data_IF_680191098447
#
_entry.id   IF_680191098447
#
_cell.length_a   1.000
_cell.length_b   1.000
_cell.length_c   1.000
_cell.angle_alpha   90.00
_cell.angle_beta   90.00
_cell.angle_gamma   90.00
#
_symmetry.space_group_name_H-M   'P 1'
#
loop_
_entity.id
_entity.type
_entity.pdbx_description
1 polymer ?
#
# COMPACT_ATOMS: atom_id res chain seq x y z
N UNK A 1 -7.28 -6.99 -23.59
CA UNK A 1 -6.05 -8.08 -22.73
C UNK A 1 -6.26 -8.33 -21.33
N UNK A 2 -7.09 -8.98 -20.90
CA UNK A 2 -7.27 -9.40 -19.59
C UNK A 2 -7.53 -11.10 -19.60
N UNK A 3 -6.98 -11.67 -20.76
CA UNK A 3 -6.82 -13.37 -20.61
C UNK A 3 -5.21 -13.72 -20.10
N UNK A 4 -5.30 -13.73 -19.11
CA UNK A 4 -4.05 -14.41 -18.33
C UNK A 4 -3.84 -15.17 -16.90
N UNK A 5 -5.40 -14.95 -16.67
CA UNK A 5 -5.59 -15.52 -14.99
C UNK A 5 -5.75 -16.42 -14.93
N UNK A 6 -5.38 -17.69 -15.58
CA UNK A 6 -5.94 -18.80 -15.63
C UNK A 6 -4.91 -19.94 -14.49
N UNK A 7 -4.22 -19.53 -14.47
CA UNK A 7 -3.20 -20.42 -13.59
C UNK A 7 -3.67 -20.42 -12.04
N UNK A 8 -4.43 -19.62 -11.64
CA UNK A 8 -5.27 -19.43 -10.30
C UNK A 8 -6.66 -20.57 -10.24
N UNK A 9 -6.59 -21.49 -9.22
CA UNK A 9 -7.96 -22.23 -9.11
C UNK A 9 -8.42 -21.12 -7.89
N UNK A 10 -9.49 -20.12 -8.66
CA UNK A 10 -9.97 -19.19 -7.85
C UNK A 10 -11.56 -20.41 -7.86
N UNK A 11 -12.17 -20.80 -6.29
CA UNK A 11 -13.51 -21.21 -6.55
C UNK A 11 -14.08 -20.11 -5.68
N UNK A 12 -15.07 -19.81 -6.22
CA UNK A 12 -16.26 -18.47 -5.43
C UNK A 12 -17.46 -19.93 -5.30
N UNK A 13 -17.08 -20.10 -3.50
CA UNK A 13 -17.94 -20.47 -2.77
C UNK A 13 -18.87 -19.20 -2.06
N UNK A 14 -20.09 -19.68 -2.74
CA UNK A 14 -21.12 -18.97 -2.81
C UNK A 14 -21.57 -19.56 -1.72
N UNK A 15 -22.00 -18.68 -0.37
CA UNK A 15 -22.43 -19.24 1.04
C UNK A 15 -23.70 -19.72 1.06
N UNK A 16 -24.07 -20.75 0.84
CA UNK A 16 -25.39 -21.40 1.00
C UNK A 16 -24.89 -22.73 1.43
N UNK A 17 -23.85 -23.12 1.02
CA UNK A 17 -23.45 -24.34 1.19
C UNK A 17 -23.04 -24.88 2.91
N UNK A 18 -24.05 -25.45 3.56
CA UNK A 18 -24.08 -26.25 5.02
C UNK A 18 -22.67 -26.87 5.51
N UNK A 19 -21.92 -26.47 6.56
CA UNK A 19 -20.35 -26.83 7.05
C UNK A 19 -20.20 -28.68 6.69
N UNK A 20 -20.86 -29.46 6.35
CA UNK A 20 -20.51 -30.62 5.66
C UNK A 20 -20.53 -30.59 4.09
N UNK A 21 -20.83 -29.67 3.28
CA UNK A 21 -21.03 -29.76 2.13
C UNK A 21 -19.63 -28.77 1.51
N UNK A 22 -19.22 -28.03 2.68
CA UNK A 22 -17.78 -27.11 2.69
C UNK A 22 -16.92 -28.45 2.92
N UNK A 23 -17.00 -28.86 4.12
CA UNK A 23 -15.81 -29.91 4.28
C UNK A 23 -15.70 -31.05 3.41
N UNK A 24 -16.76 -31.40 2.81
CA UNK A 24 -16.83 -32.46 1.36
C UNK A 24 -15.94 -31.94 0.36
N UNK A 25 -16.21 -30.39 -0.10
CA UNK A 25 -15.61 -29.51 -1.19
C UNK A 25 -14.07 -29.63 -0.55
N UNK A 26 -13.95 -29.36 0.62
CA UNK A 26 -12.14 -29.36 0.85
C UNK A 26 -12.00 -30.83 0.43
N UNK A 27 -12.42 -31.69 1.24
CA UNK A 27 -11.58 -32.96 0.98
C UNK A 27 -11.60 -33.29 -0.46
N UNK A 28 -11.95 -33.08 -1.32
CA UNK A 28 -12.17 -33.45 -2.90
C UNK A 28 -11.34 -32.36 -4.03
N UNK A 29 -10.91 -31.55 -3.23
CA UNK A 29 -10.01 -30.72 -3.52
C UNK A 29 -8.84 -30.28 -3.72
N UNK A 30 -8.46 -31.35 -2.32
CA UNK A 30 -7.00 -31.83 -1.68
C UNK A 30 -6.65 -33.02 -2.58
N UNK A 31 -7.85 -34.11 -2.93
CA UNK A 31 -7.92 -35.32 -4.14
C UNK A 31 -7.29 -35.29 -5.39
N UNK A 32 -8.16 -33.95 -5.96
CA UNK A 32 -8.03 -33.35 -7.24
C UNK A 32 -6.41 -32.87 -7.76
N UNK A 33 -6.46 -32.10 -6.72
CA UNK A 33 -5.15 -31.13 -6.57
C UNK A 33 -4.16 -31.98 -5.70
N UNK A 34 -3.39 -32.71 -5.13
CA UNK A 34 -2.57 -33.02 -4.17
C UNK A 34 -1.30 -32.47 -3.99
N UNK A 35 -0.67 -31.54 -5.37
CA UNK A 35 0.27 -30.30 -5.10
C UNK A 35 -0.06 -29.35 -4.41
N UNK A 36 -0.96 -28.84 -4.10
CA UNK A 36 -1.52 -27.96 -3.34
C UNK A 36 -1.43 -28.54 -1.72
N UNK A 37 -0.37 -27.55 -1.30
CA UNK A 37 -0.64 -27.90 0.25
C UNK A 37 -0.95 -26.60 0.93
N UNK A 38 -1.59 -25.59 0.81
CA UNK A 38 -2.29 -24.62 1.34
C UNK A 38 -3.17 -23.94 0.75
N UNK A 39 -4.37 -23.91 1.62
CA UNK A 39 -6.05 -23.25 0.55
C UNK A 39 -5.84 -21.99 1.98
N UNK A 40 -5.98 -21.13 1.55
CA UNK A 40 -6.64 -19.62 1.77
C UNK A 40 -7.46 -19.21 2.14
N UNK A 41 -8.37 -18.91 3.16
CA UNK A 41 -9.50 -17.81 3.21
C UNK A 41 -9.30 -16.24 3.02
N UNK A 42 -9.99 -15.51 2.42
CA UNK A 42 -10.05 -14.40 3.29
C UNK A 42 -11.51 -13.77 3.11
N UNK A 43 -11.95 -13.01 4.04
CA UNK A 43 -13.48 -12.73 4.31
C UNK A 43 -13.41 -10.93 2.87
N UNK A 44 -14.88 -11.54 1.88
CA UNK A 44 -14.97 -10.23 1.19
C UNK A 44 -14.51 -8.75 1.61
N UNK A 45 -14.45 -7.84 1.20
CA UNK A 45 -14.24 -6.97 1.52
C UNK A 45 -15.80 -5.88 2.33
N UNK A 46 -15.82 -6.13 3.28
CA UNK A 46 -17.03 -4.75 3.72
C UNK A 46 -18.48 -6.09 4.12
N UNK A 47 -17.66 -7.26 3.57
CA UNK A 47 -19.11 -8.22 3.90
C UNK A 47 -19.01 -8.62 5.59
N UNK A 48 -20.35 -8.75 5.87
CA UNK A 48 -20.45 -9.24 7.59
C UNK A 48 -20.36 -10.56 6.85
N UNK A 49 -20.22 -11.49 8.40
CA UNK A 49 -20.43 -13.19 8.30
C UNK A 49 -22.01 -13.68 7.69
N UNK A 50 -22.03 -14.88 7.95
CA UNK A 50 -23.87 -15.59 8.26
C UNK A 50 -23.93 -14.87 9.61
N UNK A 51 -25.45 -14.34 9.57
CA UNK A 51 -26.24 -14.09 10.91
C UNK A 51 -27.17 -14.94 11.02
N UNK A 52 -27.66 -16.48 10.87
CA UNK A 52 -28.48 -17.41 11.36
C UNK A 52 -27.86 -17.39 12.59
N UNK A 53 -28.98 -18.16 13.16
CA UNK A 53 -28.97 -18.25 14.69
C UNK A 53 -27.97 -19.34 14.84
N UNK A 54 -27.51 -19.72 14.55
CA UNK A 54 -26.24 -21.00 14.93
C UNK A 54 -24.78 -20.16 15.05
N UNK A 55 -24.48 -19.18 13.88
CA UNK A 55 -23.72 -18.14 13.93
C UNK A 55 -23.59 -17.05 15.02
N UNK A 56 -24.82 -16.88 15.23
CA UNK A 56 -25.08 -15.41 16.37
C UNK A 56 -24.99 -16.29 18.01
N UNK A 57 -25.27 -17.94 18.22
CA UNK A 57 -24.54 -18.56 19.47
C UNK A 57 -23.30 -18.40 19.62
N UNK A 58 -22.36 -18.22 18.67
CA UNK A 58 -21.54 -18.28 18.81
C UNK A 58 -20.15 -16.96 18.97
N UNK A 59 -21.11 -16.15 18.18
CA UNK A 59 -20.27 -14.97 18.39
C UNK A 59 -21.28 -13.58 18.47
N UNK A 60 -20.90 -12.83 19.81
CA UNK A 60 -21.43 -11.57 19.82
C UNK A 60 -20.50 -10.75 19.76
N UNK A 61 -20.83 -9.62 17.91
CA UNK A 61 -19.90 -8.94 17.56
C UNK A 61 -19.45 -7.69 18.62
N UNK A 62 -18.73 -7.48 18.57
CA UNK A 62 -17.54 -6.63 19.57
C UNK A 62 -16.98 -5.47 18.71
N UNK A 63 -16.67 -4.27 19.54
CA UNK A 63 -15.78 -3.84 19.11
C UNK A 63 -14.34 -3.36 19.46
N UNK A 64 -13.58 -3.86 18.70
CA UNK A 64 -11.93 -4.03 18.29
C UNK A 64 -11.29 -3.17 18.40
N UNK A 65 -10.07 -2.96 19.38
CA UNK A 65 -9.15 -2.20 19.43
C UNK A 65 -8.60 -1.15 18.19
N UNK A 66 -8.95 -1.79 17.30
CA UNK A 66 -8.29 -1.60 15.74
C UNK A 66 -8.79 -0.97 14.55
N UNK A 67 -10.29 -1.54 14.75
CA UNK A 67 -11.53 -1.35 14.07
C UNK A 67 -12.38 0.17 13.95
N UNK A 68 -12.38 0.80 15.64
CA UNK A 68 -13.27 2.03 15.71
C UNK A 68 -14.77 1.48 15.52
N UNK A 69 -15.52 2.24 15.28
CA UNK A 69 -17.06 1.85 15.16
C UNK A 69 -16.77 0.67 14.46
N UNK A 70 -16.17 -0.24 13.64
CA UNK A 70 -16.78 -1.39 12.75
C UNK A 70 -16.30 -2.23 13.99
N UNK A 71 -17.38 -3.35 14.09
CA UNK A 71 -17.63 -4.93 14.99
C UNK A 71 -16.85 -5.97 14.45
N UNK A 72 -15.88 -6.62 15.04
CA UNK A 72 -15.34 -8.03 14.86
C UNK A 72 -15.96 -9.15 14.82
N UNK A 73 -15.73 -9.95 13.69
CA UNK A 73 -16.69 -11.43 13.36
C UNK A 73 -15.46 -12.44 13.59
N UNK A 74 -14.25 -11.99 13.92
CA UNK A 74 -13.10 -13.29 14.12
C UNK A 74 -13.38 -14.39 14.60
N UNK A 75 -14.22 -14.56 15.77
CA UNK A 75 -14.38 -15.69 16.71
C UNK A 75 -14.95 -17.43 15.42
N UNK A 76 -15.91 -16.73 14.90
CA UNK A 76 -16.91 -17.64 13.98
C UNK A 76 -16.09 -17.66 12.63
N UNK A 77 -14.89 -16.70 12.13
CA UNK A 77 -14.30 -16.98 11.36
C UNK A 77 -13.40 -18.13 11.35
N UNK A 78 -12.83 -17.65 12.43
CA UNK A 78 -11.34 -18.77 12.75
C UNK A 78 -11.69 -20.27 13.13
N UNK A 79 -13.43 -20.41 13.79
CA UNK A 79 -13.28 -21.78 14.07
C UNK A 79 -14.17 -22.82 13.52
N UNK A 80 -14.74 -22.15 12.07
CA UNK A 80 -15.09 -22.70 11.05
C UNK A 80 -13.80 -23.38 10.29
N UNK A 81 -12.82 -22.19 10.29
CA UNK A 81 -11.68 -22.55 9.24
C UNK A 81 -10.80 -23.73 10.26
N UNK A 82 -10.72 -23.59 11.65
CA UNK A 82 -10.49 -24.81 12.38
C UNK A 82 -11.14 -26.34 12.26
N UNK A 83 -12.46 -26.34 12.32
CA UNK A 83 -13.33 -27.25 11.83
C UNK A 83 -12.66 -27.73 10.25
N UNK A 84 -12.85 -27.47 9.43
CA UNK A 84 -12.27 -27.07 7.88
C UNK A 84 -10.79 -28.03 8.07
N UNK A 85 -10.00 -27.14 8.82
CA UNK A 85 -8.74 -27.80 9.06
C UNK A 85 -8.41 -29.37 9.86
N UNK A 86 -9.16 -29.31 10.88
CA UNK A 86 -9.14 -30.89 11.59
C UNK A 86 -9.86 -31.86 10.45
N UNK A 87 -10.24 -31.53 9.94
CA UNK A 87 -11.24 -32.21 8.85
C UNK A 87 -10.42 -32.95 7.58
N UNK A 88 -9.66 -32.03 7.16
CA UNK A 88 -8.63 -31.89 6.19
C UNK A 88 -7.51 -32.69 7.04
N UNK A 89 -6.83 -32.51 7.75
CA UNK A 89 -5.57 -32.93 8.36
C UNK A 89 -5.54 -34.94 8.23
N UNK A 90 -7.43 -34.71 8.70
CA UNK A 90 -7.22 -37.01 8.58
C UNK A 90 -6.91 -37.43 7.54
N UNK A 91 -7.10 -36.48 6.35
CA UNK A 91 -7.15 -37.90 5.12
C UNK A 91 -5.39 -36.73 4.51
N UNK A 92 -5.28 -35.45 4.74
CA UNK A 92 -4.13 -35.02 4.05
C UNK A 92 -3.37 -34.08 5.08
N UNK A 93 -2.43 -35.00 6.01
CA UNK A 93 -2.08 -34.57 7.59
C UNK A 93 -0.56 -33.51 6.77
N UNK A 94 -0.41 -33.26 5.29
CA UNK A 94 0.14 -32.16 5.03
C UNK A 94 -0.39 -30.70 4.17
N UNK A 95 -1.69 -31.18 4.34
CA UNK A 95 -2.22 -29.30 4.10
C UNK A 95 -2.88 -28.70 5.42
N UNK A 96 -2.76 -27.20 4.27
CA UNK A 96 -2.58 -26.48 5.81
C UNK A 96 -3.95 -25.65 5.21
N UNK A 97 -4.68 -25.27 6.12
CA UNK A 97 -6.01 -24.44 6.02
C UNK A 97 -5.16 -22.83 6.55
N UNK A 98 -5.78 -21.87 5.99
CA UNK A 98 -5.15 -20.51 6.22
C UNK A 98 -6.02 -19.57 6.16
N UNK A 99 -6.14 -18.59 7.54
CA UNK A 99 -7.41 -17.26 7.56
C UNK A 99 -6.51 -15.91 7.25
N UNK A 100 -7.22 -15.21 6.01
CA UNK A 100 -7.06 -13.96 6.03
C UNK A 100 -7.30 -13.27 7.45
N UNK A 101 -6.59 -13.34 8.44
CA UNK A 101 -6.77 -12.16 9.07
C UNK A 101 -7.02 -10.21 9.09
N UNK A 102 -7.97 -9.66 8.60
CA UNK A 102 -8.22 -8.45 8.00
C UNK A 102 -9.24 -8.05 8.20
N UNK A 103 -9.37 -6.69 8.38
CA UNK A 103 -10.96 -5.79 8.66
C UNK A 103 -10.76 -5.79 9.72
N UNK A 104 -12.35 -6.77 9.81
CA UNK A 104 -13.49 -6.83 10.52
C UNK A 104 -13.20 -8.12 11.25
N UNK A 105 -12.27 -8.63 11.27
CA UNK A 105 -11.73 -10.36 11.21
C UNK A 105 -10.08 -10.18 11.94
N UNK A 106 -9.81 -8.87 12.33
CA UNK A 106 -8.28 -8.94 13.24
C UNK A 106 -7.75 -9.26 14.46
N UNK A 107 -8.90 -9.36 15.29
CA UNK A 107 -8.72 -9.49 16.51
C UNK A 107 -9.62 -10.67 16.59
N UNK A 108 -8.80 -11.94 17.73
CA UNK A 108 -9.24 -12.38 19.11
C UNK A 108 -10.03 -11.82 19.99
N UNK A 109 -11.14 -12.52 20.25
CA UNK A 109 -11.62 -11.78 21.78
C UNK A 109 -10.58 -12.23 23.01
N UNK A 110 -10.69 -11.16 24.35
CA UNK A 110 -9.72 -11.26 25.16
C UNK A 110 -10.00 -12.33 25.77
N UNK A 111 -11.23 -13.16 25.89
CA UNK A 111 -11.54 -14.74 26.46
C UNK A 111 -11.48 -16.05 25.61
N UNK A 112 -11.41 -15.23 24.96
CA UNK A 112 -10.84 -16.75 23.61
C UNK A 112 -9.72 -18.01 23.96
N UNK A 113 -10.70 -18.72 24.27
CA UNK A 113 -10.01 -20.08 24.79
C UNK A 113 -10.49 -21.61 24.38
N UNK A 114 -10.20 -21.43 22.65
CA UNK A 114 -10.61 -22.66 22.00
C UNK A 114 -9.17 -23.04 21.48
N UNK A 115 -8.93 -24.21 21.76
CA UNK A 115 -7.59 -25.15 20.98
C UNK A 115 -7.70 -25.13 19.10
N UNK A 116 -7.03 -24.15 18.36
CA UNK A 116 -6.90 -24.17 17.41
C UNK A 116 -5.81 -25.09 16.58
N UNK A 117 -6.07 -26.50 15.74
CA UNK A 117 -5.68 -27.13 15.33
C UNK A 117 -3.85 -26.80 14.66
N UNK A 118 -2.96 -27.41 14.93
CA UNK A 118 -1.80 -27.17 13.99
C UNK A 118 -1.37 -27.21 12.62
N UNK A 119 -2.45 -27.14 11.65
CA UNK A 119 -2.51 -26.92 10.22
C UNK A 119 -3.37 -25.92 9.40
N UNK A 120 -3.65 -25.30 10.91
CA UNK A 120 -4.36 -23.71 10.77
C UNK A 120 -3.22 -22.93 10.61
N UNK A 121 -3.01 -21.99 9.71
CA UNK A 121 -2.20 -20.84 9.69
C UNK A 121 -2.81 -19.64 9.74
N UNK A 122 -2.27 -18.31 9.95
CA UNK A 122 -2.76 -17.15 9.94
C UNK A 122 -1.89 -15.97 9.08
N UNK A 123 -2.40 -15.40 7.82
CA UNK A 123 -2.25 -14.55 7.10
C UNK A 123 -2.41 -12.99 8.02
N UNK A 124 -1.70 -12.46 8.60
CA UNK A 124 -2.41 -11.25 9.19
C UNK A 124 -2.06 -9.99 8.24
N UNK A 125 -3.33 -9.41 7.60
CA UNK A 125 -3.15 -8.01 7.21
C UNK A 125 -3.26 -6.64 8.11
N UNK A 126 -2.34 -5.80 8.44
CA UNK A 126 -2.85 -4.29 8.81
C UNK A 126 -3.66 -3.64 7.88
N UNK A 127 -4.36 -2.81 8.21
CA UNK A 127 -5.32 -1.89 7.37
C UNK A 127 -4.90 -0.72 7.72
N UNK A 128 -4.99 0.04 6.58
CA UNK A 128 -4.31 1.59 7.22
C UNK A 128 -2.91 1.57 7.54
N UNK A 129 -2.17 1.14 7.35
CA UNK A 129 -0.70 1.20 7.67
C UNK A 129 0.16 2.48 7.44
N UNK A 130 0.52 3.18 8.16
CA UNK A 130 1.70 4.32 7.69
C UNK A 130 3.18 3.43 7.29
N UNK A 131 3.33 3.82 6.28
CA UNK A 131 4.61 3.09 5.85
C UNK A 131 6.08 3.67 6.15
N UNK A 132 6.30 4.76 6.66
CA UNK A 132 6.86 5.64 6.94
C UNK A 132 7.90 5.21 7.56
N UNK A 133 7.53 4.45 8.50
CA UNK A 133 8.17 3.90 9.77
C UNK A 133 8.05 2.09 10.04
N UNK A 134 8.99 1.49 10.50
CA UNK A 134 9.32 0.10 10.94
C UNK A 134 8.06 -0.12 12.28
N UNK A 135 7.42 -1.14 11.97
CA UNK A 135 6.05 -1.77 13.21
C UNK A 135 7.01 -1.27 14.67
N UNK A 136 7.83 -2.01 14.93
CA UNK A 136 9.28 -1.79 15.84
C UNK A 136 9.18 -0.13 16.45
N UNK A 137 8.96 0.77 15.36
CA UNK A 137 9.33 2.39 15.67
C UNK A 137 8.33 3.12 15.63
N UNK A 138 7.68 2.97 16.81
CA UNK A 138 6.70 3.88 17.45
C UNK A 138 6.79 5.83 17.25
N UNK A 139 6.37 6.59 16.53
CA UNK A 139 6.38 7.84 16.70
C UNK A 139 6.78 8.68 18.10
N UNK A 140 7.90 9.67 18.53
CA UNK A 140 7.83 10.36 19.24
C UNK A 140 7.03 11.60 20.07
N UNK A 141 6.61 11.88 21.20
CA UNK A 141 5.94 12.47 21.35
C UNK A 141 5.90 14.09 20.82
N UNK A 142 7.47 14.50 20.71
CA UNK A 142 7.08 15.91 19.73
C UNK A 142 7.03 15.85 18.80
N UNK A 143 7.18 14.31 17.56
CA UNK A 143 7.25 13.94 16.31
C UNK A 143 5.16 13.84 16.11
N UNK A 144 4.87 13.56 17.19
CA UNK A 144 3.22 13.31 17.37
C UNK A 144 2.36 15.17 17.51
N UNK A 145 3.32 15.98 18.36
CA UNK A 145 2.86 17.13 18.57
C UNK A 145 2.95 18.17 17.08
N UNK A 146 4.05 18.16 16.64
CA UNK A 146 5.01 19.08 15.23
C UNK A 146 3.68 18.56 13.99
N UNK A 147 3.14 16.97 14.17
CA UNK A 147 2.44 16.74 12.89
C UNK A 147 0.44 16.49 13.28
N UNK A 148 0.48 17.12 14.64
CA UNK A 148 -1.11 17.69 14.92
C UNK A 148 -1.61 18.55 14.40
N UNK A 149 -0.41 19.74 14.88
CA UNK A 149 -0.20 20.76 14.15
C UNK A 149 -1.05 20.97 12.16
N UNK A 150 -0.56 19.91 11.91
CA UNK A 150 -0.78 20.41 10.41
C UNK A 150 -1.46 19.35 9.35
N UNK A 151 -2.41 18.97 10.44
CA UNK A 151 -3.55 17.94 10.01
C UNK A 151 -4.64 17.20 11.35
N UNK A 152 -5.98 17.47 11.13
CA UNK A 152 -7.03 17.26 11.64
C UNK A 152 -6.71 16.45 12.62
N UNK A 153 -7.00 16.37 14.09
CA UNK A 153 -6.17 15.98 15.59
C UNK A 153 -6.58 14.34 15.59
N UNK A 154 -7.65 13.98 14.84
CA UNK A 154 -8.44 12.90 15.01
C UNK A 154 -7.88 11.42 14.53
N UNK A 155 -7.14 11.65 13.54
CA UNK A 155 -7.09 10.95 12.30
C UNK A 155 -5.32 10.55 13.10
N UNK A 156 -4.37 10.95 13.42
CA UNK A 156 -2.60 10.92 13.91
C UNK A 156 -2.88 9.87 15.19
N UNK A 157 -3.67 10.63 16.18
CA UNK A 157 -3.65 9.39 17.51
C UNK A 157 -4.21 7.81 17.17
N UNK A 158 -5.12 7.45 16.29
CA UNK A 158 -5.49 6.49 15.71
C UNK A 158 -4.69 6.12 15.16
N UNK A 159 -3.65 6.89 14.48
CA UNK A 159 -2.21 5.93 14.18
C UNK A 159 -1.26 5.88 14.51
N UNK A 160 -0.48 6.88 15.17
CA UNK A 160 0.22 5.97 16.34
C UNK A 160 0.14 4.87 17.34
N UNK A 161 -1.63 5.03 17.89
CA UNK A 161 -1.68 4.11 18.46
C UNK A 161 -1.59 2.32 17.85
N UNK A 162 -1.85 2.71 16.52
CA UNK A 162 -1.48 1.16 15.78
C UNK A 162 0.05 0.77 16.07
N UNK A 163 1.01 1.81 16.15
CA UNK A 163 2.17 1.12 16.74
C UNK A 163 2.62 0.52 17.89
N UNK A 164 1.45 0.28 18.41
CA UNK A 164 1.73 -0.23 19.76
C UNK A 164 0.27 -1.27 20.47
N UNK A 165 -0.28 -1.19 19.57
CA UNK A 165 -1.59 -2.04 19.99
C UNK A 165 -1.50 -3.68 18.97
N UNK A 166 -0.68 -3.38 17.85
CA UNK A 166 -1.08 -4.57 16.63
C UNK A 166 0.36 -5.20 17.23
N UNK A 167 0.82 -4.95 17.90
CA UNK A 167 2.58 -6.37 18.63
C UNK A 167 1.12 -6.97 19.89
N UNK A 168 0.64 -6.31 20.29
CA UNK A 168 -0.44 -6.77 21.50
C UNK A 168 -1.16 -8.11 20.47
N UNK A 169 -1.72 -7.39 19.60
CA UNK A 169 -2.75 -8.34 18.81
C UNK A 169 -2.02 -9.47 18.23
N UNK A 170 -0.54 -9.22 17.82
CA UNK A 170 0.13 -10.06 17.00
C UNK A 170 0.44 -11.53 18.41
N UNK A 171 1.04 -10.90 19.51
CA UNK A 171 1.18 -11.48 20.95
C UNK A 171 -0.14 -12.63 21.15
N UNK A 172 -1.03 -11.98 21.18
CA UNK A 172 -2.55 -12.42 21.23
C UNK A 172 -2.67 -13.72 20.35
N UNK A 173 -2.62 -13.50 19.33
CA UNK A 173 -3.09 -14.51 17.78
C UNK A 173 -1.87 -15.81 17.73
N UNK A 174 -0.81 -15.33 18.79
CA UNK A 174 0.23 -16.28 18.62
C UNK A 174 0.63 -17.03 19.73
N UNK A 175 0.08 -16.67 21.06
CA UNK A 175 -0.64 -17.67 22.26
C UNK A 175 -1.81 -18.84 21.70
N UNK A 176 -2.55 -18.66 20.67
CA UNK A 176 -3.40 -19.39 20.49
C UNK A 176 -3.54 -20.18 19.18
N UNK A 177 -2.48 -19.86 17.60
CA UNK A 177 -2.13 -20.22 16.35
C UNK A 177 -0.86 -21.02 17.22
N UNK A 178 -0.81 -22.42 16.82
CA UNK A 178 0.35 -23.42 16.28
C UNK A 178 0.69 -23.06 15.16
N UNK A 179 0.39 -22.82 14.15
CA UNK A 179 0.51 -23.07 12.59
C UNK A 179 1.62 -21.89 12.40
N UNK A 180 1.85 -21.59 10.74
CA UNK A 180 2.32 -20.79 10.60
C UNK A 180 1.52 -19.40 10.37
N UNK A 181 2.44 -18.21 10.92
CA UNK A 181 1.85 -16.89 11.13
C UNK A 181 2.57 -15.97 10.31
N UNK A 182 1.92 -15.64 9.38
CA UNK A 182 2.29 -14.98 8.14
C UNK A 182 1.79 -13.19 8.29
N UNK A 183 2.78 -12.54 7.24
CA UNK A 183 2.29 -11.29 7.56
C UNK A 183 1.75 -10.86 6.52
N UNK A 184 1.51 -9.75 5.52
CA UNK A 184 0.49 -9.84 4.74
C UNK A 184 0.50 -7.83 4.31
N UNK A 185 1.07 -7.42 3.34
CA UNK A 185 0.88 -5.67 3.38
C UNK A 185 0.82 -5.35 2.67
N UNK A 186 0.76 -3.80 1.28
CA UNK A 186 0.98 -3.22 0.38
C UNK A 186 1.71 -2.84 0.49
N UNK A 187 2.93 -3.22 -0.03
CA UNK A 187 4.70 -2.61 -0.39
C UNK A 187 4.55 -1.83 -0.76
N UNK A 188 3.70 -1.75 -2.39
CA UNK A 188 3.87 -1.33 -3.44
C UNK A 188 2.59 -1.09 -3.23
N UNK A 189 1.82 -0.21 -2.44
CA UNK A 189 0.80 0.71 -2.54
C UNK A 189 0.07 1.10 -3.89
N UNK A 190 -0.70 -0.53 -3.90
CA UNK A 190 -0.75 -0.44 -5.56
C UNK A 190 -2.19 0.26 -6.36
N UNK A 191 -2.81 0.78 -5.32
CA UNK A 191 -3.61 1.68 -5.41
C UNK A 191 -3.55 3.00 -5.25
N UNK A 192 -2.88 3.12 -4.20
CA UNK A 192 -2.38 4.69 -3.42
C UNK A 192 -1.88 5.63 -4.25
N UNK A 193 -0.39 5.06 -4.61
CA UNK A 193 0.72 6.13 -5.25
C UNK A 193 0.73 5.50 -6.86
N UNK A 194 -0.25 4.83 -7.26
CA UNK A 194 -0.19 4.75 -8.85
C UNK A 194 1.06 4.59 -9.71
N UNK A 195 1.83 4.09 -8.70
CA UNK A 195 2.84 3.48 -9.28
C UNK A 195 4.11 4.76 -9.34
N UNK A 196 4.30 5.57 -8.15
CA UNK A 196 5.31 6.69 -7.84
C UNK A 196 6.27 5.96 -6.81
N UNK A 197 7.24 6.50 -7.07
CA UNK A 197 8.66 6.01 -5.93
C UNK A 197 8.40 5.98 -4.92
N UNK A 198 7.92 4.72 -3.95
CA UNK A 198 7.80 4.98 -2.74
C UNK A 198 8.79 3.81 -1.59
N UNK A 199 9.74 5.08 -1.16
CA UNK A 199 10.83 4.72 -1.09
C UNK A 199 11.13 4.12 0.69
N UNK A 200 9.92 3.31 0.67
CA UNK A 200 9.95 2.84 2.03
C UNK A 200 10.64 1.44 2.53
N UNK A 201 11.66 0.89 1.90
CA UNK A 201 12.39 -0.16 1.57
C UNK A 201 13.25 -0.63 3.17
N UNK A 202 14.01 0.75 3.88
CA UNK A 202 14.38 0.70 4.98
C UNK A 202 13.00 0.39 5.87
N UNK A 203 12.41 0.59 6.29
CA UNK A 203 11.57 0.37 6.74
C UNK A 203 11.28 -0.99 6.96
N UNK A 204 10.66 -1.14 5.76
CA UNK A 204 9.88 -2.55 5.13
C UNK A 204 11.03 -3.73 5.33
N UNK A 205 12.68 -3.93 5.42
CA UNK A 205 13.69 -4.58 6.27
C UNK A 205 13.69 -4.48 7.59
N UNK A 206 13.37 -3.03 8.18
CA UNK A 206 13.53 -3.51 9.77
C UNK A 206 11.93 -4.22 10.36
N UNK A 207 10.82 -3.78 9.58
CA UNK A 207 9.54 -4.41 10.09
C UNK A 207 9.74 -5.62 9.84
N UNK A 208 10.30 -6.76 8.76
CA UNK A 208 10.43 -8.12 8.64
C UNK A 208 11.45 -8.57 9.73
N UNK A 209 12.19 -7.83 10.39
CA UNK A 209 12.92 -8.11 11.44
C UNK A 209 12.08 -8.40 12.64
N UNK A 210 11.55 -7.56 13.02
CA UNK A 210 10.74 -7.64 14.57
C UNK A 210 9.91 -8.36 14.25
N UNK A 211 9.09 -8.47 13.28
CA UNK A 211 7.58 -9.48 13.16
C UNK A 211 8.44 -10.80 13.29
N UNK A 212 9.34 -11.47 12.31
CA UNK A 212 10.34 -12.50 13.06
C UNK A 212 10.66 -12.64 14.62
N UNK A 213 10.63 -11.46 15.35
CA UNK A 213 10.89 -12.01 16.69
C UNK A 213 9.60 -12.01 17.89
N UNK A 214 8.68 -11.59 16.72
CA UNK A 214 7.29 -11.91 17.22
C UNK A 214 6.86 -13.95 16.70
N UNK A 215 7.54 -13.97 16.05
CA UNK A 215 6.90 -15.42 15.61
C UNK A 215 6.42 -15.91 14.53
N UNK A 216 6.72 -14.57 13.31
CA UNK A 216 6.15 -14.95 12.23
C UNK A 216 7.31 -15.65 11.30
N UNK A 217 7.04 -16.39 10.53
CA UNK A 217 7.47 -16.93 9.28
C UNK A 217 7.41 -16.97 8.57
N UNK A 218 6.50 -15.92 7.65
CA UNK A 218 6.58 -15.21 6.47
C UNK A 218 5.91 -14.16 6.58
N UNK A 219 6.74 -13.17 5.35
CA UNK A 219 5.58 -12.29 4.61
C UNK A 219 5.57 -11.92 2.99
N UNK A 220 4.02 -11.73 2.62
CA UNK A 220 3.65 -11.34 1.34
C UNK A 220 3.21 -9.76 1.49
N UNK A 221 3.47 -9.70 0.03
CA UNK A 221 2.67 -7.99 -0.33
C UNK A 221 1.76 -8.03 -1.03
N UNK A 222 0.72 -7.20 -1.44
CA UNK A 222 0.15 -6.99 -2.72
C UNK A 222 1.04 -6.41 -3.70
N UNK A 223 1.02 -6.67 -4.92
CA UNK A 223 1.72 -6.57 -6.18
C UNK A 223 0.92 -6.64 -7.76
N UNK A 224 0.75 -6.22 -8.64
CA UNK A 224 0.79 -6.73 -9.68
C UNK A 224 1.46 -6.21 -11.05
N UNK A 225 0.98 -7.22 -11.90
CA UNK A 225 2.62 -7.13 -12.74
C UNK A 225 2.23 -6.33 -14.20
N UNK A 226 3.07 -5.27 -13.57
CA UNK A 226 3.26 -4.11 -14.82
C UNK A 226 4.45 -3.86 -14.95
N UNK A 227 5.19 -3.29 -15.72
CA UNK A 227 6.80 -2.89 -16.17
C UNK A 227 6.96 -1.59 -14.96
N UNK A 228 6.10 -0.45 -15.05
CA UNK A 228 5.95 -0.13 -14.21
C UNK A 228 6.12 -0.26 -12.51
N UNK A 229 5.69 -1.25 -12.08
CA UNK A 229 5.52 -1.77 -10.97
C UNK A 229 7.17 -2.42 -10.84
N UNK A 230 7.94 -2.92 -11.89
CA UNK A 230 9.06 -3.49 -12.01
C UNK A 230 10.60 -2.18 -10.99
N UNK A 231 9.94 -1.14 -12.21
CA UNK A 231 10.98 0.04 -11.86
C UNK A 231 10.34 0.88 -10.72
N UNK A 232 9.37 1.17 -9.87
CA UNK A 232 9.11 1.99 -9.12
C UNK A 232 9.47 1.06 -7.84
N UNK A 233 9.41 0.02 -7.90
CA UNK A 233 9.55 -0.94 -6.40
C UNK A 233 10.48 -2.06 -6.40
N UNK A 234 11.17 -1.97 -7.41
CA UNK A 234 12.22 -3.09 -7.79
C UNK A 234 13.18 -3.21 -7.02
N UNK A 235 13.71 -2.44 -5.95
CA UNK A 235 14.59 -2.21 -4.89
C UNK A 235 13.51 -3.10 -3.59
N UNK A 236 12.29 -2.30 -3.55
CA UNK A 236 11.75 -2.61 -2.44
C UNK A 236 11.29 -4.16 -2.28
N UNK A 237 10.87 -4.31 -3.54
CA UNK A 237 10.60 -6.07 -3.49
C UNK A 237 11.76 -6.66 -3.33
N UNK A 238 13.55 -6.38 -3.82
CA UNK A 238 14.20 -7.03 -3.97
C UNK A 238 15.06 -7.09 -2.28
N UNK A 239 14.66 -5.93 -1.89
CA UNK A 239 15.52 -5.98 -0.11
C UNK A 239 14.59 -6.36 0.44
N UNK A 240 13.66 -6.42 0.57
CA UNK A 240 12.53 -7.51 1.46
C UNK A 240 12.36 -8.67 1.35
N UNK A 241 12.53 -9.30 0.03
CA UNK A 241 12.53 -10.57 -0.20
C UNK A 241 13.99 -11.11 -0.01
N UNK A 242 15.47 -10.71 0.02
CA UNK A 242 16.27 -11.05 0.26
C UNK A 242 16.60 -10.59 1.71
N UNK A 243 15.76 -9.73 2.64
CA UNK A 243 15.57 -9.82 3.89
C UNK A 243 15.57 -11.12 4.26
N UNK A 244 14.13 -11.74 4.37
CA UNK A 244 13.68 -12.41 4.61
C UNK A 244 14.49 -14.00 4.61
N UNK A 245 15.45 -13.98 3.73
CA UNK A 245 16.31 -15.07 3.23
C UNK A 245 17.95 -14.71 4.31
N UNK A 246 18.56 -13.46 4.31
CA UNK A 246 19.70 -13.14 4.92
C UNK A 246 19.13 -12.15 6.22
N UNK A 247 19.19 -12.85 7.63
CA UNK A 247 18.73 -12.26 8.55
C UNK A 247 19.85 -10.68 9.16
N UNK A 248 21.03 -11.27 8.71
CA UNK A 248 21.64 -10.28 9.52
C UNK A 248 22.34 -8.92 8.75
N UNK A 249 22.09 -9.12 7.20
CA UNK A 249 22.66 -7.78 6.00
C UNK A 249 21.50 -6.86 6.72
N UNK A 250 22.25 -5.54 6.31
CA UNK A 250 21.49 -4.23 6.70
C UNK A 250 20.79 -3.85 5.51
N UNK A 251 19.86 -2.49 4.99
CA UNK A 251 19.40 -2.51 4.08
C UNK A 251 20.67 -2.06 3.01
N UNK A 252 21.09 -1.20 3.85
CA UNK A 252 22.63 -0.72 3.39
C UNK A 252 23.27 -1.70 2.24
N UNK A 253 23.58 -2.84 2.78
CA UNK A 253 24.51 -4.12 2.08
C UNK A 253 23.20 -4.69 1.38
N UNK A 254 21.43 -5.16 1.07
CA UNK A 254 20.84 -5.30 0.32
C UNK A 254 20.69 -4.73 -0.90
N UNK A 255 20.64 -2.52 -0.47
CA UNK A 255 20.44 -2.07 -1.45
C UNK A 255 21.56 -2.25 -2.17
N UNK A 256 23.20 -2.18 -1.92
CA UNK A 256 24.24 -1.90 -2.90
C UNK A 256 24.48 -3.12 -3.84
N UNK A 257 24.16 -4.57 -3.16
CA UNK A 257 24.03 -5.71 -3.81
C UNK A 257 22.89 -5.81 -4.93
N UNK A 258 21.49 -4.73 -4.65
CA UNK A 258 20.37 -5.05 -5.69
C UNK A 258 21.53 -4.14 -6.91
N UNK A 259 22.00 -2.45 -6.87
CA UNK A 259 22.33 -1.85 -7.64
C UNK A 259 23.27 -2.19 -8.45
N UNK A 260 24.47 -3.24 -7.84
CA UNK A 260 25.60 -3.54 -8.73
C UNK A 260 24.89 -4.59 -9.79
N UNK A 261 23.81 -5.59 -8.64
CA UNK A 261 23.20 -6.74 -9.87
C UNK A 261 22.88 -5.88 -11.00
N UNK A 262 21.53 -5.05 -11.02
CA UNK A 262 20.73 -4.35 -11.43
C UNK A 262 21.14 -3.25 -12.63
N UNK A 263 22.20 -2.41 -12.19
CA UNK A 263 22.65 -0.89 -12.84
C UNK A 263 24.39 -1.52 -13.33
N UNK A 264 25.04 -2.35 -12.65
CA UNK A 264 26.35 -2.89 -13.22
C UNK A 264 27.13 -1.55 -12.54
N UNK A 265 28.06 -1.46 -13.89
CA UNK A 265 28.84 0.14 -13.59
C UNK A 265 28.38 1.12 -12.80
N UNK A 266 26.85 1.63 -13.27
CA UNK A 266 26.15 2.55 -12.61
C UNK A 266 25.78 2.29 -11.17
N UNK A 267 25.87 1.30 -10.59
CA UNK A 267 25.72 0.31 -9.05
C UNK A 267 25.89 1.51 -8.01
N UNK A 268 27.14 1.94 -7.93
CA UNK A 268 27.54 2.98 -7.03
C UNK A 268 26.46 4.40 -6.99
N UNK A 269 26.36 5.03 -7.96
CA UNK A 269 25.82 5.98 -8.26
C UNK A 269 23.89 5.74 -8.53
N UNK A 270 23.92 4.61 -8.55
CA UNK A 270 22.19 4.02 -8.08
C UNK A 270 21.37 3.73 -6.66
N UNK A 271 22.56 3.35 -5.96
CA UNK A 271 22.69 3.85 -4.59
C UNK A 271 22.19 4.61 -3.84
N UNK A 272 23.45 5.82 -4.68
CA UNK A 272 23.16 6.89 -3.80
C UNK A 272 21.95 7.80 -4.48
N UNK A 273 21.47 7.33 -5.74
CA UNK A 273 20.03 7.62 -5.85
C UNK A 273 18.90 6.94 -4.61
N UNK A 274 18.81 6.16 -4.85
CA UNK A 274 17.61 4.93 -3.81
C UNK A 274 18.09 5.80 -1.95
N UNK A 275 18.91 5.63 -2.15
CA UNK A 275 19.57 6.14 -0.58
C UNK A 275 18.50 7.83 -0.11
N UNK A 276 19.21 8.74 -1.46
CA UNK A 276 18.80 9.75 -1.45
C UNK A 276 17.24 9.98 -1.10
N UNK A 277 16.39 8.82 -1.92
CA UNK A 277 14.97 8.91 -2.03
C UNK A 277 14.36 8.90 -0.47
N UNK A 278 15.60 7.30 0.18
CA UNK A 278 14.83 6.70 1.25
C UNK A 278 15.22 7.51 2.31
N UNK A 279 15.99 9.00 2.43
CA UNK A 279 16.49 9.65 3.73
C UNK A 279 15.48 10.47 3.55
N UNK A 280 14.77 11.26 2.69
CA UNK A 280 13.95 12.18 2.35
C UNK A 280 12.59 11.12 2.73
N UNK A 281 12.62 10.40 2.74
CA UNK A 281 11.22 9.52 3.07
C UNK A 281 11.03 9.54 4.89
N UNK A 282 12.34 9.71 5.50
CA UNK A 282 12.39 9.83 6.80
C UNK A 282 11.77 10.88 7.60
N UNK A 283 10.58 10.69 8.19
CA UNK A 283 9.48 11.22 8.48
C UNK A 283 8.43 12.15 7.67
N UNK A 284 8.37 11.66 6.08
CA UNK A 284 7.16 11.80 5.19
C UNK A 284 6.23 10.96 5.97
N UNK A 285 5.16 11.22 6.22
CA UNK A 285 3.73 10.46 6.26
C UNK A 285 3.48 9.96 5.30
N UNK A 286 3.73 8.28 5.10
CA UNK A 286 2.75 7.93 4.06
C UNK A 286 1.66 7.11 4.76
N UNK A 287 0.35 7.16 4.02
CA UNK A 287 -0.44 6.68 4.00
C UNK A 287 -0.83 5.94 2.82
N UNK A 288 -2.03 5.39 2.21
CA UNK A 288 -2.16 4.67 0.97
C UNK A 288 -2.92 5.86 0.25
N UNK A 289 -2.31 7.39 0.70
CA UNK A 289 -2.78 8.18 -0.48
C UNK A 289 -1.68 9.03 -0.67
N UNK A 290 -2.10 9.75 -2.28
CA UNK A 290 -1.00 10.52 -3.28
C UNK A 290 -0.24 11.94 -2.50
N UNK A 291 -1.44 12.29 -1.60
CA UNK A 291 -0.78 13.81 -1.20
C UNK A 291 0.49 13.55 0.02
N UNK A 292 0.84 12.58 0.49
CA UNK A 292 1.95 12.80 1.67
C UNK A 292 3.06 12.45 1.18
N UNK A 293 3.23 11.30 0.05
CA UNK A 293 4.35 10.52 -0.68
C UNK A 293 5.24 11.82 -1.33
N UNK A 294 4.59 12.85 -1.70
CA UNK A 294 4.96 14.16 -2.38
C UNK A 294 6.50 14.83 -1.82
N UNK A 295 5.61 14.53 -0.91
CA UNK A 295 7.17 15.94 0.06
C UNK A 295 8.26 15.20 -0.08
N UNK A 296 8.56 13.70 -0.45
CA UNK A 296 10.13 13.18 -0.89
C UNK A 296 10.41 14.35 -2.09
N UNK A 297 9.38 14.77 -3.16
CA UNK A 297 10.17 15.19 -4.33
C UNK A 297 10.47 16.75 -3.84
N UNK A 298 11.08 16.95 -2.66
CA UNK A 298 11.43 18.60 -2.52
C UNK A 298 12.36 18.63 -3.69
N UNK A 299 12.93 20.26 -4.01
CA UNK A 299 13.92 20.55 -4.82
C UNK A 299 15.70 20.22 -4.58
N UNK A 300 15.42 19.87 -3.08
CA UNK A 300 16.86 19.46 -3.17
C UNK A 300 17.21 18.22 -2.83
N UNK A 301 15.95 17.30 -2.97
CA UNK A 301 16.17 15.93 -2.80
C UNK A 301 16.04 15.77 -4.32
N UNK A 302 15.19 16.27 -5.49
CA UNK A 302 15.37 15.92 -6.34
C UNK A 302 16.76 16.68 -7.60
N UNK A 303 17.18 17.63 -6.78
CA UNK A 303 19.01 17.45 -7.32
C UNK A 303 19.78 16.89 -7.21
N UNK A 304 19.37 16.52 -5.73
CA UNK A 304 20.88 15.37 -5.71
C UNK A 304 20.50 13.75 -6.49
N UNK A 305 19.04 13.43 -6.44
CA UNK A 305 19.02 12.45 -7.55
C UNK A 305 19.25 12.73 -8.62
N UNK A 306 19.11 13.63 -9.47
CA UNK A 306 19.33 14.40 -11.04
C UNK A 306 20.42 14.00 -11.38
N UNK A 307 21.46 14.41 -9.92
CA UNK A 307 23.04 14.68 -10.49
C UNK A 307 23.30 12.93 -10.19
N UNK A 308 22.33 12.10 -9.44
CA UNK A 308 23.34 10.54 -9.50
C UNK A 308 22.77 10.06 -10.40
N UNK A 309 21.75 10.54 -11.06
CA UNK A 309 20.95 9.64 -12.06
C UNK A 309 21.68 9.93 -13.17
N UNK A 310 22.28 11.23 -13.74
CA UNK A 310 22.89 11.87 -14.67
C UNK A 310 24.76 11.14 -14.56
N UNK A 311 25.14 11.25 -13.51
CA UNK A 311 26.61 10.20 -13.17
C UNK A 311 26.33 8.24 -14.00
N UNK A 312 25.24 8.04 -12.99
CA UNK A 312 24.71 6.53 -13.14
C UNK A 312 24.64 6.44 -14.71
N UNK A 313 24.08 7.52 -15.57
CA UNK A 313 23.73 7.32 -17.12
C UNK A 313 25.13 7.58 -18.04
N UNK A 314 25.95 8.25 -16.97
CA UNK A 314 27.54 8.58 -17.84
C UNK A 314 28.58 7.27 -17.75
N UNK A 315 28.78 6.50 -16.73
CA UNK A 315 29.46 5.73 -16.10
C UNK A 315 29.03 4.26 -16.91
N UNK A 316 27.50 4.02 -17.12
CA UNK A 316 26.98 2.99 -17.72
C UNK A 316 27.54 3.02 -19.59
N UNK A 317 27.92 1.63 -19.81
CA UNK A 317 28.10 1.39 -21.07
C UNK A 317 26.74 0.55 -21.94
N UNK A 318 26.31 -0.06 -21.17
CA UNK A 318 25.25 -0.86 -21.29
C UNK A 318 23.79 -0.42 -22.06
N UNK A 319 23.37 -0.19 -23.00
CA UNK A 319 22.13 0.04 -23.40
C UNK A 319 20.63 -0.58 -22.69
N UNK A 320 21.03 -1.51 -22.23
CA UNK A 320 19.81 -1.97 -21.20
C UNK A 320 19.91 -1.34 -19.94
N UNK A 321 20.93 -1.02 -18.99
CA UNK A 321 21.07 -0.47 -18.17
C UNK A 321 20.98 1.25 -18.07
N UNK A 322 21.43 1.62 -19.37
CA UNK A 322 20.79 3.00 -20.04
C UNK A 322 19.09 3.15 -19.77
N UNK A 323 18.74 2.40 -20.07
CA UNK A 323 16.84 2.26 -20.42
C UNK A 323 16.41 2.16 -18.95
N UNK A 324 16.99 1.35 -18.00
CA UNK A 324 16.27 1.10 -16.30
C UNK A 324 16.65 2.70 -15.94
N UNK A 325 17.92 3.34 -15.96
CA UNK A 325 17.76 4.48 -15.26
C UNK A 325 17.28 5.71 -16.09
N UNK A 326 16.71 5.64 -17.25
CA UNK A 326 15.80 6.30 -18.07
C UNK A 326 14.39 6.40 -17.28
N UNK A 327 14.11 4.55 -16.75
CA UNK A 327 12.81 4.81 -16.19
C UNK A 327 12.85 5.51 -15.25
N UNK A 328 14.14 5.40 -14.18
CA UNK A 328 14.06 6.28 -12.95
C UNK A 328 13.93 7.77 -13.13
N UNK A 329 14.56 8.52 -14.49
CA UNK A 329 14.27 9.54 -15.19
C UNK A 329 13.15 10.01 -15.13
N UNK A 330 12.18 9.62 -15.66
CA UNK A 330 10.81 9.12 -15.66
C UNK A 330 9.98 9.57 -14.35
N UNK A 331 9.96 8.21 -13.72
CA UNK A 331 9.68 8.07 -12.12
C UNK A 331 9.60 9.55 -11.60
N UNK A 332 11.04 10.05 -11.51
CA UNK A 332 11.29 11.33 -10.57
C UNK A 332 10.76 12.22 -10.96
N UNK A 333 10.61 12.56 -12.42
CA UNK A 333 10.08 13.73 -12.96
C UNK A 333 8.26 13.39 -12.68
N UNK A 334 7.62 12.21 -12.60
CA UNK A 334 6.60 11.54 -12.47
C UNK A 334 6.35 12.76 -11.00
N UNK A 335 6.97 11.89 -10.03
CA UNK A 335 6.65 12.53 -8.74
C UNK A 335 7.16 13.66 -8.37
N UNK A 336 7.60 14.60 -9.00
CA UNK A 336 8.68 15.99 -9.06
C UNK A 336 7.30 17.14 -9.72
N UNK A 337 6.77 16.88 -10.92
CA UNK A 337 5.39 17.53 -11.74
C UNK A 337 4.44 17.31 -9.88
N UNK A 338 3.78 16.17 -9.72
CA UNK A 338 2.65 15.85 -8.76
C UNK A 338 3.15 17.03 -7.58
N UNK A 339 4.33 16.72 -7.10
CA UNK A 339 4.58 18.16 -5.99
C UNK A 339 4.48 18.98 -6.26
N UNK A 340 4.94 19.51 -7.35
CA UNK A 340 4.77 21.16 -7.97
C UNK A 340 3.35 21.68 -8.13
N UNK A 341 2.82 20.22 -8.75
CA UNK A 341 1.18 20.17 -8.82
C UNK A 341 0.14 21.03 -7.26
N UNK A 342 0.92 20.07 -6.41
CA UNK A 342 0.36 20.12 -4.71
C UNK A 342 0.60 21.50 -4.23
N UNK A 343 1.95 21.98 -4.47
CA UNK A 343 2.60 23.41 -3.95
C UNK A 343 1.66 24.09 -4.81
N UNK A 344 1.36 24.04 -5.97
CA UNK A 344 0.72 25.20 -6.70
C UNK A 344 -1.19 25.69 -6.07
N UNK A 345 -1.49 24.09 -6.06
CA UNK A 345 -2.58 24.38 -5.06
C UNK A 345 -3.08 25.37 -3.60
N UNK A 346 -2.11 24.75 -3.23
CA UNK A 346 -1.73 25.10 -1.85
C UNK A 346 -1.95 26.55 -1.64
N UNK A 347 -0.84 27.55 -2.63
CA UNK A 347 -0.74 28.98 -2.95
C UNK A 347 -2.02 28.96 -3.78
N UNK A 348 -3.00 28.54 -4.83
CA UNK A 348 -4.30 29.31 -5.18
C UNK A 348 -5.18 29.23 -3.73
N UNK A 349 -5.07 28.06 -3.22
CA UNK A 349 -6.16 28.00 -2.13
C UNK A 349 -5.65 28.77 -0.92
N UNK A 350 -4.98 29.37 -0.67
CA UNK A 350 -4.10 30.90 -0.05
C UNK A 350 -4.59 31.88 -0.76
N UNK A 351 -4.39 32.34 -1.68
CA UNK A 351 -4.92 33.44 -2.56
C UNK A 351 -6.47 33.38 -2.37
N UNK A 352 -7.05 32.48 -2.77
CA UNK A 352 -8.64 32.56 -2.92
C UNK A 352 -9.31 33.00 -1.44
N UNK A 353 -8.56 32.21 -0.48
CA UNK A 353 -9.33 32.79 0.69
C UNK A 353 -8.23 34.21 1.12
N UNK A 354 -7.68 34.66 0.65
CA UNK A 354 -7.24 36.05 0.89
C UNK A 354 -7.94 36.58 -0.23
N UNK A 355 -8.68 36.82 -0.87
CA UNK A 355 -9.27 37.36 -1.88
C UNK A 355 -8.35 38.03 -2.93
N UNK A 356 -6.77 37.43 -3.09
CA UNK A 356 -6.25 37.82 -4.36
C UNK A 356 -6.28 37.42 -5.85
N UNK A 357 -7.61 37.65 -6.34
CA UNK A 357 -8.38 37.48 -7.36
C UNK A 357 -7.33 37.36 -8.77
N UNK A 358 -6.02 37.98 -8.77
CA UNK A 358 -5.39 38.40 -9.87
C UNK A 358 -4.23 37.39 -9.99
N UNK A 359 -3.22 36.91 -9.15
CA UNK A 359 -2.66 36.15 -8.48
C UNK A 359 -3.18 34.52 -8.71
N UNK A 360 -4.61 34.56 -7.98
CA UNK A 360 -5.14 33.45 -8.18
C UNK A 360 -4.86 32.57 -9.99
N UNK A 361 -5.12 34.18 -10.63
CA UNK A 361 -5.30 33.12 -12.15
C UNK A 361 -3.89 33.55 -12.59
N UNK A 362 -2.42 33.84 -12.02
CA UNK A 362 -1.61 33.56 -12.23
C UNK A 362 -0.87 31.97 -12.25
N UNK A 363 -1.25 31.49 -10.92
CA UNK A 363 -0.91 30.30 -10.14
C UNK A 363 -1.71 29.35 -11.04
N UNK A 364 -3.17 29.41 -11.62
CA UNK A 364 -3.75 28.55 -12.73
C UNK A 364 -3.69 28.69 -13.62
N UNK A 365 -2.33 29.21 -14.21
CA UNK A 365 -1.87 29.27 -15.55
C UNK A 365 -0.55 28.80 -15.41
N UNK A 366 0.08 28.96 -14.23
CA UNK A 366 1.22 27.92 -14.15
C UNK A 366 0.77 26.56 -13.51
N UNK A 367 0.07 26.17 -13.01
CA UNK A 367 -0.54 24.97 -12.72
C UNK A 367 -0.90 23.73 -13.72
N UNK A 368 -1.44 25.13 -15.17
CA UNK A 368 -1.98 24.63 -16.38
C UNK A 368 -0.70 24.25 -17.25
N UNK A 369 0.51 24.88 -16.96
CA UNK A 369 1.88 24.60 -17.49
C UNK A 369 2.39 23.24 -17.21
N UNK A 370 2.10 23.22 -15.62
CA UNK A 370 2.85 21.63 -15.02
C UNK A 370 1.74 20.04 -15.44
N UNK A 371 0.58 20.61 -15.60
CA UNK A 371 -0.32 19.50 -16.04
C UNK A 371 -0.06 19.23 -17.68
N UNK A 372 -0.01 20.00 -18.30
CA UNK A 372 0.89 19.98 -19.73
C UNK A 372 1.81 19.01 -19.80
N UNK A 373 2.72 19.26 -18.94
CA UNK A 373 4.23 18.54 -18.63
C UNK A 373 3.66 17.26 -18.28
N UNK A 374 2.82 16.86 -17.19
CA UNK A 374 2.29 15.60 -16.78
C UNK A 374 1.79 14.92 -18.10
N UNK A 375 0.53 15.25 -18.65
CA UNK A 375 0.12 15.00 -19.79
C UNK A 375 1.27 14.44 -20.74
N UNK A 376 2.07 15.15 -21.08
CA UNK A 376 3.24 14.67 -22.28
C UNK A 376 3.91 13.65 -21.46
N UNK A 377 3.93 13.48 -20.28
CA UNK A 377 5.04 12.44 -19.64
C UNK A 377 3.72 10.84 -19.52
N UNK A 378 2.66 11.11 -19.25
CA UNK A 378 2.14 9.91 -19.39
C UNK A 378 1.81 9.40 -21.03
N UNK A 379 2.59 9.87 -22.29
CA UNK A 379 2.86 9.68 -23.40
C UNK A 379 4.49 8.80 -23.19
N UNK A 380 5.33 8.52 -22.33
CA UNK A 380 6.76 7.75 -22.25
C UNK A 380 5.46 6.17 -22.08
N UNK A 381 6.48 4.85 -22.46
CA UNK A 381 6.32 3.71 -22.89
C UNK A 381 6.41 3.76 -21.07
N UNK A 382 7.46 4.05 -20.08
CA UNK A 382 7.09 2.98 -18.95
C UNK A 382 5.20 3.83 -17.99
N UNK A 383 4.99 5.27 -17.93
CA UNK A 383 4.06 5.81 -17.58
C UNK A 383 2.55 5.57 -18.33
N UNK A 384 2.81 4.72 -19.87
CA UNK A 384 1.61 4.57 -20.83
C UNK A 384 -0.05 4.17 -19.68
N UNK A 385 0.56 3.17 -18.93
CA UNK A 385 -0.81 2.40 -18.35
C UNK A 385 -1.06 3.79 -17.33
N UNK A 386 -0.09 4.86 -16.71
CA UNK A 386 -0.76 5.73 -15.49
C UNK A 386 -2.13 6.29 -16.20
N UNK A 387 -2.21 6.58 -18.00
CA UNK A 387 -3.27 7.13 -18.59
C UNK A 387 -4.46 6.86 -18.01
N UNK A 388 -4.81 5.29 -18.19
CA UNK A 388 -6.10 4.52 -17.72
C UNK A 388 -6.81 5.22 -16.40
N UNK A 389 -5.49 5.56 -15.27
CA UNK A 389 -5.49 5.63 -13.81
C UNK A 389 -5.95 7.58 -13.40
N UNK A 390 -5.57 7.90 -14.88
CA UNK A 390 -5.05 9.47 -14.23
C UNK A 390 -6.67 10.43 -13.91
N UNK A 391 -7.78 9.69 -13.85
CA UNK A 391 -8.89 10.23 -13.33
C UNK A 391 -8.30 10.57 -11.29
N UNK A 392 -8.47 8.68 -10.94
CA UNK A 392 -7.80 8.33 -9.86
C UNK A 392 -6.72 9.18 -9.32
N UNK A 393 -5.60 9.20 -9.97
CA UNK A 393 -4.67 10.34 -9.46
C UNK A 393 -4.48 11.58 -9.30
N UNK A 394 -5.46 12.28 -10.38
CA UNK A 394 -5.53 13.63 -10.23
C UNK A 394 -6.92 13.87 -8.96
N UNK A 395 -8.04 12.92 -8.68
CA UNK A 395 -9.31 13.15 -7.95
C UNK A 395 -8.65 13.36 -6.46
N UNK A 396 -7.33 12.49 -5.94
CA UNK A 396 -6.60 12.73 -4.95
C UNK A 396 -5.82 14.12 -4.86
N UNK A 397 -6.04 14.96 -5.95
CA UNK A 397 -4.73 15.92 -5.98
C UNK A 397 -5.81 16.97 -6.01
N UNK A 398 -6.65 17.25 -6.67
CA UNK A 398 -7.57 18.30 -7.11
C UNK A 398 -8.27 18.51 -6.36
N UNK A 399 -9.10 17.64 -5.49
CA UNK A 399 -10.11 17.89 -4.50
C UNK A 399 -11.46 17.77 -5.26
N UNK A 400 -12.38 18.04 -4.09
CA UNK A 400 -14.41 17.97 -4.73
C UNK A 400 -14.31 19.62 -4.66
N UNK A 401 -15.36 19.83 -5.81
CA UNK A 401 -16.13 21.24 -5.93
C UNK A 401 -16.84 21.26 -4.74
N UNK A 402 -17.26 20.14 -3.91
CA UNK A 402 -17.82 20.20 -2.76
C UNK A 402 -17.08 20.42 -1.49
N UNK A 403 -15.78 20.65 -1.62
CA UNK A 403 -15.04 20.82 -0.17
C UNK A 403 -15.18 22.28 -0.25
N UNK A 404 -15.36 23.38 -1.09
CA UNK A 404 -15.37 24.68 -0.96
C UNK A 404 -14.01 25.07 -1.34
N UNK A 405 -12.88 24.53 -1.87
CA UNK A 405 -11.28 24.93 -1.70
C UNK A 405 -10.78 23.78 -2.74
N UNK A 406 -9.45 24.30 -2.90
CA UNK A 406 -8.98 23.62 -4.32
C UNK A 406 -9.16 24.32 -5.75
N UNK A 407 -8.51 23.96 -6.50
CA UNK A 407 -8.29 23.45 -8.04
C UNK A 407 -10.14 24.07 -8.41
N UNK A 408 -10.86 22.56 -7.97
CA UNK A 408 -11.68 22.91 -9.12
C UNK A 408 -13.08 23.99 -8.49
N UNK A 409 -12.61 24.16 -7.47
CA UNK A 409 -13.36 25.45 -6.70
C UNK A 409 -12.93 26.94 -7.45
N UNK A 410 -11.75 26.88 -7.92
CA UNK A 410 -11.10 28.02 -8.66
C UNK A 410 -11.75 28.30 -9.99
N UNK A 411 -11.53 27.21 -10.71
CA UNK A 411 -11.63 27.18 -11.85
C UNK A 411 -13.53 27.58 -11.97
N UNK A 412 -14.20 27.22 -11.45
CA UNK A 412 -15.80 27.10 -11.76
C UNK A 412 -15.47 28.75 -10.76
N UNK A 413 -14.73 29.67 -9.86
CA UNK A 413 -15.24 30.88 -9.65
C UNK A 413 -14.99 31.50 -11.14
N UNK A 414 -13.68 31.55 -11.71
CA UNK A 414 -13.22 31.91 -12.97
C UNK A 414 -14.29 31.99 -13.71
N UNK A 415 -14.60 30.68 -14.17
CA UNK A 415 -15.75 30.19 -15.08
C UNK A 415 -16.99 31.15 -15.05
N UNK A 416 -17.34 30.91 -13.72
CA UNK A 416 -18.52 32.11 -13.30
C UNK A 416 -18.57 34.05 -13.29
N UNK A 417 -17.33 34.30 -12.98
CA UNK A 417 -16.67 35.76 -13.60
C UNK A 417 -16.49 35.98 -14.56
N UNK A 418 -15.93 35.28 -15.67
CA UNK A 418 -15.44 35.44 -17.07
C UNK A 418 -15.90 35.16 -18.30
N UNK A 419 -16.77 34.05 -17.94
CA UNK A 419 -17.59 33.56 -19.00
C UNK A 419 -16.46 32.62 -19.52
N UNK A 420 -14.97 32.12 -19.22
CA UNK A 420 -14.10 31.45 -19.93
C UNK A 420 -14.62 29.96 -19.93
N UNK A 421 -14.37 30.05 -21.54
CA UNK A 421 -14.29 28.20 -21.80
C UNK A 421 -13.05 27.71 -21.57
N UNK A 422 -12.70 26.86 -21.05
CA UNK A 422 -12.20 25.92 -20.76
C UNK A 422 -11.92 24.72 -21.49
N UNK A 423 -11.66 24.48 -22.81
CA UNK A 423 -11.77 23.72 -23.48
C UNK A 423 -10.62 22.02 -23.41
N UNK A 424 -10.15 21.95 -22.84
CA UNK A 424 -8.83 21.36 -22.17
C UNK A 424 -8.39 21.25 -20.89
N UNK A 425 -9.72 21.29 -19.71
CA UNK A 425 -9.34 20.93 -18.35
C UNK A 425 -9.88 19.21 -18.53
N UNK A 426 -9.41 18.38 -18.01
CA UNK A 426 -9.51 16.95 -18.06
C UNK A 426 -10.73 16.75 -17.00
N UNK A 427 -11.12 17.49 -16.04
CA UNK A 427 -12.13 17.49 -15.08
C UNK A 427 -13.43 18.08 -15.79
N UNK A 428 -14.24 16.97 -16.24
CA UNK A 428 -15.59 17.44 -16.82
C UNK A 428 -16.51 17.53 -15.91
N UNK A 429 -17.11 18.48 -15.65
CA UNK A 429 -18.63 18.34 -14.68
C UNK A 429 -19.44 17.85 -13.97
N UNK A 430 -19.71 17.00 -15.50
CA UNK A 430 -20.70 15.78 -16.05
C UNK A 430 -20.45 14.41 -15.36
N UNK A 431 -18.68 14.21 -15.90
CA UNK A 431 -18.27 12.55 -15.45
C UNK A 431 -18.57 12.38 -14.14
N UNK A 432 -19.82 11.75 -13.21
CA UNK A 432 -19.81 10.95 -12.16
C UNK A 432 -18.79 10.16 -12.38
N UNK A 433 -17.60 10.69 -11.68
CA UNK A 433 -16.31 10.62 -11.38
C UNK A 433 -16.46 9.20 -10.27
#
# INVERSE_FOLDING_TARGET
MLKGWNDYIYDIIKIKMTSEEIRKYFLEFFEKYPFVTRFTFFPNDGQPPCFCENCRKVEEPWKGKTTGENLQYTTNYVLFAAEIARAVAKKFPHARIEVGSYSSHTELPDDFNEELPANLDVLFCIFERKWDRALDDPPTDEELRRTLSETPIGSYEKDAHKYTVYPAIFSHWRKHIKGEFRYYDYLTSTLGSAGMLFPVSRAAVRTIRYLATLGFSGYGSQWFNAPLIWASYGLSLYVTARAMWDREATWEDLAKEYCRGFYEEAGEHMFLYFKTLEDSAHNVRFGMGIPEILQIFDPETCRTCRNALAEAKSSSASAKVKRRIRNQEDLLEFGRLFWETRRLEKEIETAIKENRIDETFLLLAEHAKVDDRIQKLFNRPLLRWCKKWRGIVYRHILGAQADGRGLLRAVKLIKDATNAQFNNLWYDEGEKF
#
